data_IF_930705490941
#
_entry.id   IF_930705490941
#
_cell.length_a   1.000
_cell.length_b   1.000
_cell.length_c   1.000
_cell.angle_alpha   90.00
_cell.angle_beta   90.00
_cell.angle_gamma   90.00
#
_symmetry.space_group_name_H-M   'P 1'
#
loop_
_entity.id
_entity.type
_entity.pdbx_description
1 polymer ?
#
# COMPACT_ATOMS: atom_id res chain seq x y z
N UNK A 1 7.98 8.22 5.18
CA UNK A 1 8.27 9.57 5.77
C UNK A 1 7.86 9.15 7.53
N UNK A 2 7.98 8.34 8.28
CA UNK A 2 8.65 8.41 9.62
C UNK A 2 9.64 9.40 9.81
N UNK A 3 10.15 10.49 9.44
CA UNK A 3 10.85 11.35 9.47
C UNK A 3 10.93 12.47 10.56
N UNK A 4 10.27 11.89 11.44
CA UNK A 4 10.08 12.18 13.12
C UNK A 4 11.01 11.56 14.19
N UNK A 5 11.92 10.85 13.77
CA UNK A 5 12.78 10.25 14.85
C UNK A 5 14.22 9.92 14.59
N UNK A 6 15.23 10.15 13.54
CA UNK A 6 16.15 10.35 13.56
C UNK A 6 16.55 11.44 12.80
N UNK A 7 17.91 12.10 13.17
CA UNK A 7 18.50 13.19 12.86
C UNK A 7 18.07 14.07 13.66
N UNK A 8 18.96 14.59 15.16
CA UNK A 8 20.38 14.97 14.96
C UNK A 8 20.42 14.96 16.92
N UNK A 9 22.05 14.90 17.14
CA UNK A 9 22.39 14.67 18.41
C UNK A 9 22.71 16.22 18.71
N UNK A 10 22.51 16.11 19.88
CA UNK A 10 22.78 17.78 20.89
C UNK A 10 21.95 18.36 21.30
N UNK A 11 20.96 18.19 22.40
CA UNK A 11 20.05 19.76 22.82
C UNK A 11 18.87 19.12 22.65
N UNK A 12 17.48 18.61 23.54
CA UNK A 12 16.74 18.20 23.60
C UNK A 12 15.42 18.57 23.02
N UNK A 13 15.45 18.52 21.34
CA UNK A 13 14.24 19.15 20.46
C UNK A 13 12.38 18.51 20.91
N UNK A 14 11.97 19.26 20.88
CA UNK A 14 10.66 19.14 21.47
C UNK A 14 10.04 18.54 19.81
N UNK A 15 9.50 17.09 20.66
CA UNK A 15 9.01 16.09 19.75
C UNK A 15 7.40 15.97 19.47
N UNK A 16 6.66 15.94 18.21
CA UNK A 16 5.39 15.65 18.57
C UNK A 16 5.40 14.06 18.61
N UNK A 17 4.74 13.37 20.03
CA UNK A 17 4.71 11.92 19.87
C UNK A 17 2.88 11.85 19.92
N UNK A 18 2.87 10.70 18.78
CA UNK A 18 1.37 9.65 19.39
C UNK A 18 1.73 9.07 20.46
N UNK A 19 0.82 9.12 21.48
CA UNK A 19 0.88 8.16 22.82
C UNK A 19 -0.42 7.63 23.47
N UNK A 20 -1.15 8.15 23.30
CA UNK A 20 -2.27 7.15 23.52
C UNK A 20 -2.99 6.76 22.16
N UNK A 21 -3.62 5.10 22.23
CA UNK A 21 -3.75 4.47 21.31
C UNK A 21 -2.91 4.40 19.82
N UNK A 22 -1.60 4.59 20.11
CA UNK A 22 -0.58 4.22 19.07
C UNK A 22 -0.75 3.03 19.20
N UNK A 23 -0.28 2.22 20.54
CA UNK A 23 -0.05 0.89 20.34
C UNK A 23 -0.98 -0.10 19.94
N UNK A 24 -1.87 0.27 20.27
CA UNK A 24 -3.63 -0.30 20.12
C UNK A 24 -3.48 -0.36 18.37
N UNK A 25 -3.19 0.75 17.77
CA UNK A 25 -3.63 1.06 16.22
C UNK A 25 -2.27 0.12 15.54
N UNK A 26 -1.13 0.30 15.90
CA UNK A 26 -0.65 -0.81 15.31
C UNK A 26 -0.23 -1.82 15.14
N UNK A 27 -0.75 -2.45 16.41
CA UNK A 27 -1.43 -3.61 16.59
C UNK A 27 -2.31 -4.36 15.52
N UNK A 28 -3.25 -3.30 15.59
CA UNK A 28 -4.86 -3.88 14.82
C UNK A 28 -4.42 -3.74 13.83
N UNK A 29 -3.85 -2.60 13.15
CA UNK A 29 -3.23 -2.41 11.89
C UNK A 29 -1.92 -3.59 11.65
N UNK A 30 -1.39 -4.68 12.13
CA UNK A 30 -0.58 -5.33 12.06
C UNK A 30 1.06 -4.41 11.30
N UNK A 31 1.03 -3.20 12.08
CA UNK A 31 1.73 -2.63 11.06
C UNK A 31 3.32 -3.06 11.65
N UNK A 32 4.80 -2.82 11.03
CA UNK A 32 5.92 -3.54 10.77
C UNK A 32 7.18 -2.51 10.59
N UNK A 33 7.78 -2.53 11.18
CA UNK A 33 9.10 -1.54 10.63
C UNK A 33 9.35 -1.14 9.08
N UNK A 34 9.17 -0.28 8.28
CA UNK A 34 8.84 0.17 7.13
C UNK A 34 7.61 0.27 6.12
N UNK A 35 6.81 -0.29 6.84
CA UNK A 35 5.32 0.39 6.92
C UNK A 35 5.04 2.38 7.23
N UNK A 36 4.40 2.63 6.24
CA UNK A 36 4.15 3.89 6.43
C UNK A 36 2.46 4.44 6.56
N UNK A 37 2.54 5.62 8.12
CA UNK A 37 1.41 5.71 7.96
C UNK A 37 1.07 7.16 7.66
N UNK A 38 0.10 7.42 6.67
CA UNK A 38 0.22 9.00 6.27
C UNK A 38 -1.22 9.28 6.70
N UNK A 39 -1.08 10.80 7.64
CA UNK A 39 -2.21 11.57 8.38
C UNK A 39 -2.42 12.52 6.96
N UNK A 40 -3.55 12.70 6.78
CA UNK A 40 -4.38 13.47 5.59
C UNK A 40 -5.19 14.57 6.66
N UNK A 41 -5.23 15.54 6.04
CA UNK A 41 -6.39 16.93 7.16
C UNK A 41 -7.24 17.41 5.49
N UNK A 42 -8.38 16.82 5.44
CA UNK A 42 -9.50 17.76 4.21
C UNK A 42 -9.60 19.04 4.16
N UNK A 43 -10.47 19.28 3.53
CA UNK A 43 -10.87 21.11 3.87
C UNK A 43 -12.38 20.95 4.73
N UNK A 44 -12.49 19.82 5.09
CA UNK A 44 -13.75 19.83 5.93
C UNK A 44 -13.32 20.16 7.42
N UNK A 45 -11.95 19.70 7.63
CA UNK A 45 -10.97 19.65 8.48
C UNK A 45 -10.63 18.26 9.38
N UNK A 46 -11.81 17.52 8.52
CA UNK A 46 -11.90 16.24 8.78
C UNK A 46 -9.92 15.02 8.82
N UNK A 47 -9.57 14.98 9.80
CA UNK A 47 -8.39 13.66 9.68
C UNK A 47 -8.71 12.32 9.44
N UNK A 48 -8.08 12.32 8.44
CA UNK A 48 -8.11 10.72 7.61
C UNK A 48 -6.86 10.04 7.78
N UNK A 49 -6.97 9.09 7.95
CA UNK A 49 -5.49 8.06 7.73
C UNK A 49 -5.42 7.03 7.14
N UNK A 50 -4.24 6.98 6.30
CA UNK A 50 -3.62 5.95 5.17
C UNK A 50 -2.48 5.33 5.88
N UNK A 51 -2.62 3.78 5.98
CA UNK A 51 -1.57 2.78 6.00
C UNK A 51 -0.66 2.17 4.28
N UNK A 52 0.20 2.59 3.79
CA UNK A 52 0.99 2.30 3.00
C UNK A 52 1.89 1.06 3.79
N UNK A 53 1.93 -0.45 3.16
CA UNK A 53 2.99 -1.09 3.92
C UNK A 53 4.55 -1.19 3.01
N UNK A 54 5.20 -1.30 3.52
CA UNK A 54 6.70 -1.90 3.05
C UNK A 54 6.14 -2.32 1.81
N UNK A 55 6.85 -2.68 0.71
CA UNK A 55 7.58 -3.85 -0.38
C UNK A 55 7.80 -5.04 0.20
N UNK A 56 7.39 -6.05 0.74
CA UNK A 56 8.24 -7.05 1.12
C UNK A 56 8.66 -7.76 -0.18
N UNK A 57 9.96 -7.53 -0.47
CA UNK A 57 10.69 -8.35 -1.01
C UNK A 57 10.68 -9.58 -0.59
N UNK A 58 9.73 -10.54 -0.67
CA UNK A 58 9.87 -11.90 -0.24
C UNK A 58 11.19 -12.85 -0.58
N UNK A 59 12.01 -12.91 -0.01
CA UNK A 59 13.38 -13.42 0.10
C UNK A 59 13.22 -15.01 -0.15
N UNK A 60 13.36 -15.31 -1.89
CA UNK A 60 13.03 -16.35 -1.94
C UNK A 60 11.42 -17.59 -1.53
N UNK A 61 10.98 -18.12 -2.70
CA UNK A 61 10.01 -19.11 -2.20
C UNK A 61 8.29 -18.43 -2.80
N UNK A 62 8.03 -17.41 -3.30
CA UNK A 62 6.70 -17.55 -3.94
C UNK A 62 6.87 -16.25 -5.05
N UNK A 63 7.67 -17.05 -6.08
CA UNK A 63 7.58 -16.87 -7.43
C UNK A 63 6.12 -17.43 -7.66
N UNK A 64 5.50 -18.07 -7.01
CA UNK A 64 3.59 -18.35 -7.40
C UNK A 64 2.83 -17.39 -6.98
N UNK A 65 3.23 -16.06 -6.60
CA UNK A 65 1.87 -14.98 -6.93
C UNK A 65 2.02 -14.37 -8.41
N UNK A 66 3.29 -14.09 -9.13
CA UNK A 66 2.99 -13.41 -10.35
C UNK A 66 2.41 -14.71 -11.36
N UNK A 67 2.60 -16.01 -11.25
CA UNK A 67 1.69 -16.73 -11.74
C UNK A 67 -0.05 -16.47 -11.58
N UNK A 68 0.08 -15.66 -10.05
CA UNK A 68 -1.46 -15.46 -10.09
C UNK A 68 -2.07 -14.27 -10.19
N UNK A 69 -1.81 -13.87 -10.91
CA UNK A 69 -2.97 -13.40 -12.02
C UNK A 69 -3.21 -14.07 -13.07
N UNK A 70 -4.51 -15.22 -12.76
CA UNK A 70 -4.63 -16.21 -13.43
C UNK A 70 -5.30 -15.04 -14.41
N UNK A 71 -5.30 -14.94 -15.09
CA UNK A 71 -6.00 -13.88 -16.64
C UNK A 71 -6.72 -15.49 -16.64
N UNK A 72 -7.64 -15.23 -16.15
CA UNK A 72 -8.96 -16.98 -15.93
C UNK A 72 -9.06 -16.69 -17.74
N UNK A 73 -8.76 -17.86 -18.30
CA UNK A 73 -9.06 -18.12 -19.68
C UNK A 73 -10.46 -17.13 -20.14
N UNK A 74 -11.53 -17.44 -19.71
CA UNK A 74 -12.66 -16.73 -19.34
C UNK A 74 -12.71 -15.31 -19.43
N UNK A 75 -11.74 -14.35 -18.00
CA UNK A 75 -12.00 -12.94 -18.13
C UNK A 75 -10.70 -12.50 -19.85
N UNK A 76 -10.27 -13.67 -20.73
CA UNK A 76 -9.55 -13.19 -21.52
C UNK A 76 -10.26 -13.26 -23.08
N UNK A 77 -11.62 -14.20 -23.06
CA UNK A 77 -12.30 -14.37 -23.27
C UNK A 77 -13.56 -13.26 -24.03
N UNK A 78 -14.39 -13.34 -22.57
CA UNK A 78 -14.83 -11.92 -22.16
C UNK A 78 -14.30 -10.42 -22.84
N UNK A 79 -13.10 -10.23 -22.71
CA UNK A 79 -12.29 -9.18 -23.15
C UNK A 79 -12.46 -9.10 -24.93
N UNK A 80 -12.53 -9.89 -25.54
CA UNK A 80 -12.49 -10.64 -26.83
C UNK A 80 -13.65 -10.20 -27.26
N UNK A 81 -14.85 -11.04 -26.57
CA UNK A 81 -15.48 -10.78 -27.07
C UNK A 81 -16.62 -9.20 -26.45
N UNK A 82 -16.22 -8.97 -25.73
CA UNK A 82 -16.70 -7.63 -25.69
C UNK A 82 -15.99 -6.24 -26.67
N UNK A 83 -14.46 -6.66 -27.24
CA UNK A 83 -13.81 -5.89 -28.16
C UNK A 83 -14.29 -6.47 -29.23
N UNK A 84 -15.04 -7.74 -29.60
CA UNK A 84 -15.75 -7.78 -30.90
C UNK A 84 -17.41 -7.17 -31.36
N UNK A 85 -17.80 -7.14 -29.86
CA UNK A 85 -19.28 -6.92 -29.70
C UNK A 85 -19.41 -5.17 -29.74
N UNK A 86 -18.06 -4.53 -29.62
CA UNK A 86 -17.90 -3.18 -28.97
C UNK A 86 -18.69 -3.09 -27.88
N UNK A 87 -18.51 -3.77 -26.83
CA UNK A 87 -19.22 -3.21 -25.55
C UNK A 87 -18.03 -2.79 -24.54
N UNK A 88 -18.75 -2.31 -23.71
CA UNK A 88 -17.64 -1.47 -22.35
C UNK A 88 -17.64 -2.93 -21.28
N UNK A 89 -15.83 -2.86 -20.98
CA UNK A 89 -15.36 -3.87 -19.96
C UNK A 89 -14.69 -3.43 -18.87
N UNK A 90 -14.19 -3.86 -17.38
CA UNK A 90 -13.84 -2.94 -16.75
C UNK A 90 -12.11 -3.83 -16.68
N UNK A 91 -11.52 -2.32 -16.63
CA UNK A 91 -9.92 -2.63 -15.84
C UNK A 91 -9.88 -3.16 -14.94
N UNK A 92 -8.92 -3.66 -13.99
CA UNK A 92 -8.78 -3.47 -12.42
C UNK A 92 -7.33 -2.77 -12.38
N UNK A 93 -6.96 -1.89 -12.09
CA UNK A 93 -5.62 -1.73 -11.96
C UNK A 93 -5.12 -1.71 -10.48
N UNK A 94 -3.88 -1.83 -9.92
CA UNK A 94 -3.04 -2.21 -8.46
C UNK A 94 -1.65 -1.55 -8.58
N UNK A 95 -1.82 -0.32 -8.11
CA UNK A 95 -0.51 0.09 -8.37
C UNK A 95 0.14 -0.40 -7.84
N UNK A 96 -0.02 -1.05 -6.62
CA UNK A 96 1.18 -1.71 -5.52
C UNK A 96 1.94 -2.91 -6.09
N UNK A 97 1.78 -3.41 -7.57
CA UNK A 97 2.18 -4.64 -8.28
C UNK A 97 3.00 -4.46 -9.09
N UNK A 98 3.57 -3.53 -9.39
CA UNK A 98 4.61 -2.70 -10.06
C UNK A 98 5.92 -3.33 -9.99
N UNK A 99 6.50 -4.74 -9.74
CA UNK A 99 7.90 -5.10 -9.74
C UNK A 99 8.52 -4.38 -10.70
N UNK A 100 9.63 -3.13 -10.80
CA UNK A 100 10.48 -2.40 -11.66
C UNK A 100 11.68 -3.56 -11.90
N UNK A 101 11.65 -4.24 -12.61
CA UNK A 101 13.21 -5.14 -13.27
C UNK A 101 14.07 -4.09 -13.58
N UNK A 102 14.96 -3.90 -12.66
CA UNK A 102 16.60 -3.69 -12.56
C UNK A 102 17.30 -4.59 -12.58
#
# INVERSE_FOLDING_TARGET
CLYFLFLTNAGQPRRHLLTTGWSAFVNKKKLVSGDAVLFLRGEDGELRLGVRRAAQLKSGSNFSSISGQQLNLGSLTDIVNALSTRCAFSIHYNPRYFYGYS
#
